data_IF_310111624900
#
_entry.id   IF_310111624900
#
_cell.length_a   1.000
_cell.length_b   1.000
_cell.length_c   1.000
_cell.angle_alpha   90.00
_cell.angle_beta   90.00
_cell.angle_gamma   90.00
#
_symmetry.space_group_name_H-M   'P 1'
#
loop_
_entity.id
_entity.type
_entity.pdbx_description
1 polymer ?
#
# COMPACT_ATOMS: atom_id res chain seq x y z
N UNK A 1 19.96 -11.39 45.75
CA UNK A 1 18.69 -12.52 45.96
C UNK A 1 17.76 -12.14 44.31
N UNK A 2 17.64 -13.54 43.61
CA UNK A 2 17.54 -13.49 42.44
C UNK A 2 15.95 -15.00 42.29
N UNK A 3 14.55 -14.14 41.76
CA UNK A 3 13.65 -15.49 41.89
C UNK A 3 13.18 -15.33 40.44
N UNK A 4 13.74 -16.46 39.47
CA UNK A 4 13.10 -17.23 38.49
C UNK A 4 11.73 -17.83 39.20
N UNK A 5 10.86 -17.65 38.36
CA UNK A 5 9.95 -18.62 38.08
C UNK A 5 9.67 -19.38 36.36
N UNK A 6 9.30 -20.87 36.93
CA UNK A 6 9.59 -21.55 35.82
C UNK A 6 8.34 -22.37 35.74
N UNK A 7 7.56 -22.59 34.97
CA UNK A 7 6.46 -22.86 34.98
C UNK A 7 6.80 -24.11 34.08
N UNK A 8 6.27 -25.09 34.52
CA UNK A 8 6.06 -26.60 33.92
C UNK A 8 5.37 -27.14 32.49
N UNK A 9 5.64 -27.64 31.52
CA UNK A 9 4.98 -28.63 30.75
C UNK A 9 4.01 -29.54 31.34
N UNK A 10 3.05 -30.21 30.72
CA UNK A 10 2.19 -30.46 30.84
C UNK A 10 2.05 -31.59 29.43
N UNK A 11 2.66 -32.50 29.52
CA UNK A 11 2.28 -33.74 28.65
C UNK A 11 0.97 -34.45 28.49
N UNK A 12 -0.23 -34.55 27.38
CA UNK A 12 -1.27 -35.30 27.21
C UNK A 12 -1.05 -35.93 26.05
N UNK A 13 -1.24 -37.49 26.21
CA UNK A 13 -1.47 -38.59 25.33
C UNK A 13 -2.76 -39.40 25.27
N UNK A 14 -3.22 -38.68 24.44
CA UNK A 14 -4.53 -40.37 24.56
C UNK A 14 -4.93 -40.38 23.04
N UNK A 15 -4.94 -41.49 21.94
CA UNK A 15 -5.25 -42.23 21.41
C UNK A 15 -6.54 -42.68 20.61
N UNK A 16 -6.37 -42.80 19.43
CA UNK A 16 -7.69 -43.23 18.67
C UNK A 16 -8.02 -44.80 18.93
N UNK A 17 -9.56 -44.97 18.64
CA UNK A 17 -9.93 -45.97 18.07
C UNK A 17 -10.41 -45.90 16.73
N UNK A 18 -10.45 -47.25 16.15
CA UNK A 18 -11.04 -47.78 14.32
C UNK A 18 -11.98 -48.43 14.78
N UNK A 19 -12.73 -48.47 13.65
CA UNK A 19 -13.65 -49.68 12.93
C UNK A 19 -14.59 -48.91 11.84
N UNK A 20 -14.70 -48.70 10.77
CA UNK A 20 -15.11 -49.57 10.16
C UNK A 20 -16.89 -49.83 10.27
N UNK A 21 -18.03 -50.28 9.16
CA UNK A 21 -18.07 -50.20 7.45
C UNK A 21 -19.48 -50.12 7.51
N UNK A 22 -19.89 -49.94 6.53
CA UNK A 22 -20.96 -50.40 5.75
C UNK A 22 -21.05 -49.76 4.25
N UNK A 23 -20.91 -50.13 3.24
CA UNK A 23 -21.29 -50.28 1.41
C UNK A 23 -22.72 -50.81 1.78
N UNK A 24 -23.55 -49.90 1.22
CA UNK A 24 -24.52 -50.09 0.83
C UNK A 24 -25.22 -49.75 -0.48
N UNK A 25 -25.14 -50.62 -1.97
CA UNK A 25 -25.33 -50.07 -3.14
C UNK A 25 -26.86 -50.37 -3.37
N UNK A 26 -27.61 -49.22 -3.92
CA UNK A 26 -28.77 -50.12 -5.03
C UNK A 26 -28.94 -48.11 -5.58
N UNK A 27 -28.50 -48.60 -6.91
CA UNK A 27 -28.76 -48.55 -8.21
C UNK A 27 -30.58 -48.50 -8.73
N UNK A 28 -30.51 -47.78 -10.24
CA UNK A 28 -31.46 -47.55 -10.97
C UNK A 28 -32.10 -46.22 -11.37
N UNK A 29 -31.81 -45.74 -12.60
CA UNK A 29 -32.68 -45.61 -13.99
C UNK A 29 -33.31 -44.48 -13.82
N UNK A 30 -33.33 -43.98 -15.21
CA UNK A 30 -33.91 -43.42 -15.88
C UNK A 30 -34.70 -42.39 -16.25
N UNK A 31 -34.71 -41.41 -17.27
CA UNK A 31 -35.07 -41.44 -18.29
C UNK A 31 -35.78 -39.97 -18.55
N UNK A 32 -35.58 -38.92 -19.13
CA UNK A 32 -36.58 -38.30 -19.75
C UNK A 32 -36.51 -37.03 -19.80
N UNK A 33 -36.15 -35.79 -20.45
CA UNK A 33 -36.83 -34.74 -21.29
C UNK A 33 -38.17 -34.38 -21.15
N UNK A 34 -38.30 -33.12 -20.60
CA UNK A 34 -39.09 -32.26 -21.08
C UNK A 34 -38.71 -30.69 -21.15
N UNK A 35 -37.95 -30.02 -22.10
CA UNK A 35 -37.91 -28.41 -21.90
C UNK A 35 -39.37 -28.21 -22.33
N UNK A 36 -40.40 -27.55 -21.27
CA UNK A 36 -41.79 -26.36 -20.76
C UNK A 36 -41.01 -25.11 -20.43
N UNK A 37 -41.26 -24.25 -21.41
CA UNK A 37 -41.18 -22.86 -20.74
C UNK A 37 -42.11 -22.24 -20.05
N UNK A 38 -42.35 -22.47 -18.68
CA UNK A 38 -43.40 -21.55 -18.13
C UNK A 38 -43.08 -20.49 -17.51
N UNK A 39 -43.11 -19.13 -17.67
CA UNK A 39 -43.33 -17.99 -17.22
C UNK A 39 -44.00 -18.57 -15.68
N UNK A 40 -43.21 -18.13 -14.30
CA UNK A 40 -44.42 -18.02 -13.31
C UNK A 40 -43.33 -16.97 -12.16
N UNK A 41 -43.92 -15.96 -12.18
CA UNK A 41 -43.05 -15.18 -11.05
C UNK A 41 -43.72 -15.65 -9.42
N UNK A 42 -42.18 -15.58 -8.38
CA UNK A 42 -42.50 -16.19 -7.25
C UNK A 42 -41.41 -15.33 -6.44
N UNK A 43 -42.06 -14.38 -6.22
CA UNK A 43 -41.42 -13.59 -4.10
C UNK A 43 -40.63 -14.67 -3.60
N UNK A 44 -39.32 -14.55 -3.68
CA UNK A 44 -38.46 -15.29 -2.90
C UNK A 44 -37.31 -14.23 -2.77
N UNK A 45 -37.69 -14.00 -0.74
CA UNK A 45 -36.02 -12.97 -0.92
C UNK A 45 -35.43 -14.00 -0.26
N UNK A 46 -35.04 -14.62 -1.47
CA UNK A 46 -33.39 -14.85 -1.08
C UNK A 46 -32.41 -13.78 -0.83
N UNK A 47 -32.00 -13.44 0.24
CA UNK A 47 -31.09 -12.75 0.19
C UNK A 47 -29.57 -13.07 -0.45
N UNK A 48 -28.86 -13.55 -1.76
CA UNK A 48 -28.24 -13.94 -2.00
C UNK A 48 -27.16 -12.81 -1.70
N UNK A 49 -26.35 -13.27 -0.36
CA UNK A 49 -25.42 -12.74 -0.01
C UNK A 49 -24.43 -12.52 -1.41
N UNK A 50 -24.44 -11.07 -1.35
CA UNK A 50 -23.80 -10.53 -3.36
C UNK A 50 -22.27 -10.90 -2.52
N UNK A 51 -21.09 -11.79 -3.62
CA UNK A 51 -20.61 -12.25 -3.11
C UNK A 51 -19.56 -11.05 -3.58
N UNK A 52 -18.97 -9.84 -2.31
CA UNK A 52 -18.35 -8.75 -2.65
C UNK A 52 -16.54 -9.27 -3.38
N UNK A 53 -16.26 -10.23 -3.04
CA UNK A 53 -14.90 -10.59 -3.62
C UNK A 53 -14.75 -11.50 -3.78
N UNK A 54 -14.40 -12.13 -4.83
CA UNK A 54 -13.91 -13.38 -5.49
C UNK A 54 -12.85 -14.39 -4.71
N UNK A 55 -12.12 -13.84 -3.84
CA UNK A 55 -11.29 -14.29 -2.93
C UNK A 55 -11.26 -13.88 -1.64
N UNK A 56 -11.92 -15.23 -0.51
CA UNK A 56 -12.33 -15.29 0.19
C UNK A 56 -11.78 -14.45 1.47
N UNK A 57 -10.10 -14.38 1.30
CA UNK A 57 -9.27 -13.96 2.01
C UNK A 57 -9.51 -12.06 2.60
N UNK A 58 -10.02 -11.65 1.38
CA UNK A 58 -10.10 -10.00 1.53
C UNK A 58 -11.47 -10.01 2.10
N UNK A 59 -12.74 -10.56 1.88
CA UNK A 59 -13.73 -10.84 2.95
C UNK A 59 -13.32 -10.98 4.19
N UNK A 60 -12.17 -12.32 4.80
CA UNK A 60 -11.80 -12.32 5.63
C UNK A 60 -11.59 -11.37 6.96
N UNK A 61 -10.19 -11.06 5.69
CA UNK A 61 -9.76 -9.71 6.54
C UNK A 61 -10.31 -8.59 6.27
N UNK A 62 -11.49 -7.99 5.74
CA UNK A 62 -12.16 -7.01 5.69
C UNK A 62 -13.37 -7.04 7.50
N UNK A 63 -13.94 -7.92 7.85
CA UNK A 63 -14.55 -8.41 8.39
C UNK A 63 -13.38 -8.24 9.59
N UNK A 64 -11.98 -9.01 9.87
CA UNK A 64 -11.89 -9.16 10.91
C UNK A 64 -11.27 -7.54 11.49
N UNK A 65 -10.68 -6.94 10.35
CA UNK A 65 -10.78 -5.34 10.71
C UNK A 65 -11.51 -4.07 11.11
N UNK A 66 -12.77 -4.87 10.37
CA UNK A 66 -14.35 -4.32 10.51
C UNK A 66 -14.46 -4.39 12.22
N UNK A 67 -14.70 -5.60 12.73
CA UNK A 67 -15.06 -6.27 13.81
C UNK A 67 -14.05 -5.48 14.89
N UNK A 68 -12.88 -5.27 14.65
CA UNK A 68 -11.40 -4.53 15.42
C UNK A 68 -12.27 -3.38 15.88
N UNK A 69 -11.97 -2.44 14.22
CA UNK A 69 -13.17 -0.88 14.52
C UNK A 69 -14.51 -0.75 15.03
N UNK A 70 -15.13 -2.03 15.02
CA UNK A 70 -16.60 -1.39 15.76
C UNK A 70 -16.12 -1.29 17.21
N UNK A 71 -15.33 -2.09 17.81
CA UNK A 71 -15.01 -1.94 19.36
C UNK A 71 -15.95 -0.44 19.66
N UNK A 72 -16.63 0.07 20.85
CA UNK A 72 -16.90 0.92 21.42
C UNK A 72 -15.71 1.85 21.81
N UNK A 73 -14.75 1.42 22.38
CA UNK A 73 -13.64 1.71 22.69
C UNK A 73 -12.59 3.09 21.62
N UNK A 74 -13.63 2.66 20.55
CA UNK A 74 -12.78 3.62 19.30
C UNK A 74 -14.16 4.43 18.51
N UNK A 75 -14.98 3.96 19.19
CA UNK A 75 -15.98 5.27 18.57
C UNK A 75 -15.89 6.69 18.71
N UNK A 76 -16.50 7.57 18.07
CA UNK A 76 -15.90 9.10 18.04
C UNK A 76 -16.96 9.44 19.55
N UNK A 77 -16.35 9.88 20.72
CA UNK A 77 -17.12 11.05 21.73
C UNK A 77 -17.07 10.01 23.05
N UNK A 78 -16.80 8.92 22.75
CA UNK A 78 -16.95 7.94 23.92
C UNK A 78 -15.42 7.70 25.18
N UNK A 79 -14.68 7.27 24.72
CA UNK A 79 -13.06 7.69 24.99
C UNK A 79 -12.24 8.28 23.71
N UNK A 80 -11.32 8.38 24.19
CA UNK A 80 -10.18 9.00 23.31
C UNK A 80 -8.70 7.98 22.96
N UNK A 81 -9.35 6.91 22.26
CA UNK A 81 -8.52 5.92 21.77
C UNK A 81 -8.52 5.92 20.28
N UNK A 82 -7.22 5.67 19.74
CA UNK A 82 -7.40 5.87 18.22
C UNK A 82 -6.96 4.68 17.88
N UNK A 83 -7.06 3.71 17.25
CA UNK A 83 -7.48 2.50 16.60
C UNK A 83 -6.27 2.87 15.53
N UNK A 84 -4.94 1.77 15.87
CA UNK A 84 -3.93 1.65 14.76
C UNK A 84 -4.09 0.35 14.31
N UNK A 85 -4.43 0.28 12.47
CA UNK A 85 -4.43 -0.62 11.96
C UNK A 85 -3.15 -0.63 11.10
N UNK A 86 -2.16 -1.89 10.88
CA UNK A 86 -0.93 -1.98 10.10
C UNK A 86 -1.16 -3.30 8.87
N UNK A 87 -1.29 -2.91 8.41
CA UNK A 87 -1.23 -4.21 7.21
C UNK A 87 0.25 -4.16 6.26
N UNK A 88 0.40 -5.18 6.41
CA UNK A 88 2.04 -5.66 6.22
C UNK A 88 1.80 -6.14 4.80
N UNK A 89 2.82 -5.72 3.36
CA UNK A 89 3.00 -6.86 2.60
C UNK A 89 1.54 -6.77 2.09
N UNK A 90 0.45 -6.11 2.03
CA UNK A 90 -0.72 -6.25 1.12
C UNK A 90 -0.60 -6.23 -0.28
N UNK A 91 -1.34 -7.21 -0.92
CA UNK A 91 -0.79 -7.43 -2.42
C UNK A 91 0.53 -7.75 -2.82
N UNK A 92 0.82 -8.71 -2.09
CA UNK A 92 2.48 -9.62 -2.52
C UNK A 92 1.82 -10.78 -3.31
N UNK A 93 2.59 -11.69 -3.70
CA UNK A 93 2.15 -12.44 -4.84
C UNK A 93 1.63 -14.01 -4.18
N UNK A 94 1.31 -13.45 -2.48
CA UNK A 94 0.47 -14.57 -1.89
C UNK A 94 -1.32 -14.93 -2.25
N UNK A 95 -1.66 -13.20 -2.73
CA UNK A 95 -2.86 -12.50 -3.41
C UNK A 95 -3.41 -12.70 -4.46
N UNK A 96 -2.11 -13.08 -5.43
CA UNK A 96 -2.63 -13.20 -7.04
C UNK A 96 -3.50 -14.28 -7.48
N UNK A 97 -4.56 -14.17 -8.10
CA UNK A 97 -5.56 -14.85 -8.16
C UNK A 97 -5.96 -14.11 -9.71
N UNK A 98 -7.21 -14.52 -10.73
CA UNK A 98 -7.94 -13.76 -11.61
C UNK A 98 -8.26 -12.75 -11.52
N UNK A 99 -8.91 -12.32 -10.40
CA UNK A 99 -9.58 -11.34 -10.24
C UNK A 99 -9.07 -10.33 -9.29
N UNK A 100 -7.33 -10.49 -8.74
CA UNK A 100 -6.90 -9.87 -8.11
C UNK A 100 -6.89 -8.07 -8.05
N UNK A 101 -6.82 -7.68 -9.45
CA UNK A 101 -6.74 -6.75 -9.23
C UNK A 101 -8.39 -5.85 -8.99
N UNK A 102 -9.50 -6.28 -9.09
CA UNK A 102 -10.75 -5.90 -8.67
C UNK A 102 -10.88 -5.93 -7.43
N UNK A 103 -10.36 -7.00 -6.84
CA UNK A 103 -10.68 -7.31 -5.26
C UNK A 103 -9.85 -6.72 -4.68
N UNK A 104 -8.51 -6.06 -4.99
CA UNK A 104 -7.77 -5.23 -4.31
C UNK A 104 -8.34 -3.53 -4.20
N UNK A 105 -9.15 -3.85 -5.13
CA UNK A 105 -9.48 -2.29 -5.51
C UNK A 105 -10.71 -2.07 -4.59
N UNK A 106 -11.79 -2.77 -5.12
CA UNK A 106 -13.01 -3.08 -3.41
C UNK A 106 -12.31 -3.14 -2.49
N UNK A 107 -11.50 -3.78 -2.09
CA UNK A 107 -10.84 -4.18 -0.42
C UNK A 107 -10.53 -2.89 -0.22
N UNK A 108 -9.47 -2.24 -0.90
CA UNK A 108 -9.16 -1.00 -0.17
C UNK A 108 -10.88 0.34 -0.59
N UNK A 109 -11.36 0.42 -1.20
CA UNK A 109 -12.27 1.42 -0.81
C UNK A 109 -13.05 1.09 0.49
N UNK A 110 -13.33 -0.20 -0.15
CA UNK A 110 -14.11 -0.52 1.61
C UNK A 110 -13.49 -0.48 3.01
N UNK A 111 -11.99 -1.01 2.59
CA UNK A 111 -11.35 -0.37 4.35
C UNK A 111 -11.25 1.31 4.63
N UNK A 112 -10.93 1.74 3.49
CA UNK A 112 -10.86 3.36 3.32
C UNK A 112 -12.32 3.86 4.08
N UNK A 113 -13.16 3.55 3.63
CA UNK A 113 -14.59 3.69 3.89
C UNK A 113 -14.78 3.40 5.66
N UNK A 114 -14.16 2.09 5.90
CA UNK A 114 -14.40 1.77 7.39
C UNK A 114 -13.54 2.62 8.13
N UNK A 115 -12.19 2.66 8.20
CA UNK A 115 -11.13 3.43 8.99
C UNK A 115 -11.53 5.16 9.02
N UNK A 116 -12.46 5.52 7.57
CA UNK A 116 -13.05 6.80 7.63
C UNK A 116 -14.56 7.01 8.92
N UNK A 117 -14.81 5.92 9.12
CA UNK A 117 -16.13 6.06 9.96
C UNK A 117 -15.98 6.14 11.41
N UNK A 118 -14.42 5.60 12.15
CA UNK A 118 -13.94 5.12 13.01
C UNK A 118 -13.07 6.03 13.67
N UNK A 119 -12.23 6.26 15.02
CA UNK A 119 -11.46 6.91 15.47
C UNK A 119 -10.06 5.94 15.42
N UNK A 120 -9.66 5.97 13.41
CA UNK A 120 -8.50 4.86 13.03
C UNK A 120 -8.04 5.69 12.35
N UNK A 121 -6.70 4.99 12.66
CA UNK A 121 -5.85 5.30 11.47
C UNK A 121 -5.09 3.94 10.79
N UNK A 122 -4.64 3.92 9.15
CA UNK A 122 -4.53 2.40 8.70
C UNK A 122 -3.09 3.01 8.04
N UNK A 123 -1.66 2.72 8.64
CA UNK A 123 -0.93 2.14 7.60
C UNK A 123 -1.19 0.62 6.58
N UNK A 124 -0.60 0.92 5.17
CA UNK A 124 -0.56 -0.29 4.74
C UNK A 124 1.38 -0.09 3.76
N UNK A 125 1.71 -1.26 4.01
CA UNK A 125 2.78 -1.73 3.28
C UNK A 125 2.37 -2.31 1.93
N UNK A 126 3.08 -1.73 0.62
CA UNK A 126 2.56 -2.97 -0.70
C UNK A 126 4.00 -2.76 -1.56
N UNK A 127 4.04 -4.12 -1.90
CA UNK A 127 5.22 -4.32 -2.69
C UNK A 127 5.02 -3.63 -4.73
N UNK A 128 4.87 -2.72 -4.63
CA UNK A 128 4.21 -1.80 -5.57
C UNK A 128 4.99 -2.27 -6.46
N UNK A 129 6.80 -2.53 -7.26
CA UNK A 129 6.89 -2.82 -7.87
C UNK A 129 6.34 -4.12 -8.65
N UNK A 130 6.01 -5.53 -7.67
CA UNK A 130 5.55 -6.43 -8.28
C UNK A 130 3.99 -6.59 -8.94
N UNK A 131 3.82 -5.37 -8.05
CA UNK A 131 1.79 -5.21 -8.45
C UNK A 131 2.02 -4.18 -9.85
N UNK A 132 3.20 -3.81 -10.56
CA UNK A 132 3.07 -2.89 -11.61
C UNK A 132 3.61 -3.84 -12.48
N UNK A 133 4.72 -4.79 -12.22
CA UNK A 133 4.56 -6.01 -12.66
C UNK A 133 3.73 -6.97 -13.38
N UNK A 134 2.63 -6.96 -12.55
CA UNK A 134 1.39 -8.09 -12.94
C UNK A 134 0.59 -6.88 -13.87
N UNK A 135 0.25 -5.52 -13.56
CA UNK A 135 -0.68 -4.49 -13.98
C UNK A 135 -0.54 -3.19 -13.54
N UNK A 136 0.23 -3.04 -14.65
CA UNK A 136 1.14 -1.48 -14.33
C UNK A 136 -0.43 -0.38 -14.13
N UNK A 137 -1.69 -0.77 -14.87
CA UNK A 137 -2.45 0.14 -14.19
C UNK A 137 -3.55 0.12 -12.87
N UNK A 138 -2.75 -0.88 -12.17
CA UNK A 138 -3.36 -1.15 -10.96
C UNK A 138 -2.21 0.14 -9.94
N UNK A 139 -1.36 0.62 -10.07
CA UNK A 139 -0.49 1.56 -9.46
C UNK A 139 -1.09 2.51 -9.41
N UNK A 140 -2.03 3.83 -10.24
CA UNK A 140 -1.83 5.10 -10.16
C UNK A 140 -3.83 4.32 -9.52
N UNK A 141 -4.25 3.74 -10.24
CA UNK A 141 -5.74 3.31 -8.92
C UNK A 141 -5.67 2.99 -7.73
N UNK A 142 -4.70 2.19 -6.90
CA UNK A 142 -4.08 1.94 -5.52
C UNK A 142 -3.57 3.17 -4.99
N UNK A 143 -2.86 4.55 -5.99
CA UNK A 143 -2.53 5.46 -5.36
C UNK A 143 -3.65 6.45 -5.68
N UNK A 144 -5.19 6.58 -6.04
CA UNK A 144 -6.10 7.22 -5.84
C UNK A 144 -6.83 7.09 -4.47
N UNK A 145 -7.15 5.81 -4.10
CA UNK A 145 -7.54 5.17 -3.45
C UNK A 145 -6.63 5.12 -1.91
N UNK A 146 -5.68 5.62 -1.68
CA UNK A 146 -5.23 6.07 -0.22
C UNK A 146 -4.85 7.67 -0.31
N UNK A 147 -4.96 8.07 0.84
CA UNK A 147 -4.90 9.18 1.40
C UNK A 147 -3.08 10.11 1.36
N UNK A 148 -2.35 9.47 2.11
CA UNK A 148 -0.99 9.57 1.47
C UNK A 148 -0.61 8.14 0.98
N UNK A 149 0.49 8.29 -0.28
CA UNK A 149 1.29 7.30 -0.61
C UNK A 149 2.38 7.72 -0.80
N UNK A 150 3.38 7.10 -0.18
CA UNK A 150 5.00 7.36 -0.10
C UNK A 150 5.38 6.11 -0.61
N UNK A 151 6.62 6.28 -1.70
CA UNK A 151 7.51 5.18 -2.26
C UNK A 151 8.70 5.50 -1.66
N UNK A 152 9.33 4.07 -1.30
CA UNK A 152 10.54 3.64 -0.64
C UNK A 152 11.62 3.32 -2.31
N UNK A 153 12.10 4.19 -2.69
CA UNK A 153 13.54 3.57 -3.75
C UNK A 153 14.76 3.32 -3.09
N UNK A 154 15.32 1.63 -2.86
CA UNK A 154 16.58 1.82 -2.53
C UNK A 154 17.35 1.60 -3.46
N UNK A 155 18.65 2.49 -3.12
CA UNK A 155 19.95 2.20 -3.76
C UNK A 155 20.37 0.96 -4.21
N UNK A 156 20.22 0.18 -2.80
CA UNK A 156 20.80 -1.17 -2.75
C UNK A 156 21.02 -2.05 -4.26
N UNK A 157 21.57 -2.51 -5.05
CA UNK A 157 21.86 -3.16 -5.91
C UNK A 157 21.59 -2.39 -7.10
N UNK A 158 21.74 -0.81 -7.38
CA UNK A 158 21.30 -0.14 -8.48
C UNK A 158 22.49 1.08 -8.60
N UNK A 159 22.80 1.16 -9.90
CA UNK A 159 24.15 2.33 -10.28
C UNK A 159 24.22 3.38 -9.11
N UNK A 160 22.74 3.68 -8.09
CA UNK A 160 23.23 4.87 -7.95
C UNK A 160 23.78 4.77 -6.97
N UNK A 161 23.71 3.11 -5.81
CA UNK A 161 25.16 3.03 -4.73
C UNK A 161 25.99 3.11 -5.10
N UNK A 162 27.11 3.48 -6.18
CA UNK A 162 27.87 3.53 -6.41
C UNK A 162 28.88 4.85 -6.63
N UNK A 163 27.39 5.86 -6.75
CA UNK A 163 27.59 6.90 -7.28
C UNK A 163 28.11 8.05 -6.26
N UNK A 164 28.59 9.06 -6.17
CA UNK A 164 29.55 9.42 -5.12
C UNK A 164 27.96 10.57 -4.61
N UNK A 165 27.67 11.17 -5.42
CA UNK A 165 26.37 11.93 -4.90
C UNK A 165 25.32 11.22 -4.08
N UNK A 166 25.30 9.83 -3.87
CA UNK A 166 24.32 9.57 -3.19
C UNK A 166 25.00 8.44 -1.98
N UNK A 167 26.31 8.75 -1.46
CA UNK A 167 26.81 8.00 -0.63
C UNK A 167 26.32 8.12 0.98
N UNK A 168 25.75 9.33 1.01
CA UNK A 168 25.47 9.55 2.72
C UNK A 168 23.74 8.38 2.51
N UNK A 169 23.25 8.78 1.94
CA UNK A 169 21.82 8.12 1.36
C UNK A 169 21.93 6.12 1.19
N UNK A 170 20.53 6.18 1.63
CA UNK A 170 20.50 4.79 1.63
C UNK A 170 18.91 4.33 0.44
N UNK A 171 18.83 5.67 0.06
CA UNK A 171 17.43 5.53 -1.16
C UNK A 171 16.49 6.96 -1.05
N UNK A 172 16.02 6.63 -1.90
CA UNK A 172 14.73 8.58 -2.27
C UNK A 172 13.53 7.87 -1.61
N UNK A 173 12.84 9.04 -0.96
CA UNK A 173 11.27 9.22 -0.99
C UNK A 173 10.18 9.79 -1.79
N UNK A 174 9.97 9.25 -2.23
CA UNK A 174 8.69 9.82 -3.10
C UNK A 174 7.24 10.46 -2.82
N UNK A 175 6.95 11.12 -2.33
CA UNK A 175 5.80 11.76 -2.02
C UNK A 175 4.98 11.51 -3.54
N UNK A 176 4.27 10.52 -3.50
CA UNK A 176 3.11 10.76 -4.66
C UNK A 176 1.65 10.99 -4.91
N UNK A 177 1.33 11.23 -3.02
CA UNK A 177 -0.19 11.59 -2.97
C UNK A 177 -0.26 12.19 -1.70
N UNK A 178 -0.51 13.25 -1.07
CA UNK A 178 -1.08 13.70 0.20
C UNK A 178 -2.38 14.28 0.41
N UNK A 179 -3.20 14.45 0.80
CA UNK A 179 -4.45 14.79 0.65
C UNK A 179 -4.99 15.34 2.26
N UNK A 180 -5.56 16.21 2.17
CA UNK A 180 -6.16 17.36 2.80
C UNK A 180 -7.68 16.56 3.97
N UNK A 181 -7.31 15.83 4.52
CA UNK A 181 -8.00 15.19 5.57
C UNK A 181 -9.12 15.63 7.00
N UNK A 182 -9.62 16.26 6.66
CA UNK A 182 -10.47 17.19 7.50
C UNK A 182 -9.50 17.89 8.18
N UNK A 183 -8.41 18.91 7.00
CA UNK A 183 -8.33 20.38 7.01
C UNK A 183 -8.48 21.05 5.80
N UNK A 184 -8.05 22.40 5.95
CA UNK A 184 -8.46 23.53 4.60
C UNK A 184 -6.84 22.51 3.86
N UNK A 185 -5.97 22.74 4.33
CA UNK A 185 -4.63 22.84 2.90
C UNK A 185 -3.87 21.68 3.41
N UNK A 186 -3.25 20.34 2.42
CA UNK A 186 -1.88 19.95 3.27
C UNK A 186 -1.32 20.35 3.18
N UNK A 187 -0.28 19.73 4.52
CA UNK A 187 1.14 20.03 4.59
C UNK A 187 2.10 19.54 3.70
N UNK A 188 2.52 20.11 2.85
CA UNK A 188 3.22 20.03 1.96
C UNK A 188 4.99 20.28 2.33
N UNK A 189 6.15 18.98 2.36
CA UNK A 189 7.34 19.88 2.54
C UNK A 189 7.40 20.80 1.62
N UNK A 190 8.48 21.67 1.92
CA UNK A 190 9.42 22.89 0.90
C UNK A 190 9.39 22.28 -0.22
N UNK A 191 10.38 20.91 -0.54
CA UNK A 191 10.71 20.35 -1.42
C UNK A 191 10.29 18.87 -1.45
N UNK A 192 9.92 18.55 -3.18
CA UNK A 192 9.63 16.68 -2.61
C UNK A 192 10.76 15.96 -2.53
N UNK A 193 11.86 16.52 -3.04
CA UNK A 193 13.08 15.81 -2.98
C UNK A 193 13.81 15.23 -1.66
N UNK A 194 13.14 14.06 -1.32
CA UNK A 194 13.67 13.87 -0.18
C UNK A 194 14.21 12.01 0.03
N UNK A 195 15.57 12.54 0.75
CA UNK A 195 16.22 11.18 0.65
C UNK A 195 16.21 10.65 2.52
N UNK A 196 16.33 9.14 2.06
CA UNK A 196 16.09 8.43 3.96
C UNK A 196 17.86 7.80 3.89
N UNK A 197 17.88 7.71 4.83
CA UNK A 197 19.34 7.03 5.31
C UNK A 197 19.45 5.95 6.86
N UNK A 198 19.75 5.03 6.41
CA UNK A 198 19.50 4.41 8.04
C UNK A 198 21.06 4.39 8.80
N UNK A 199 20.32 4.46 9.65
CA UNK A 199 21.38 4.68 10.84
C UNK A 199 21.26 3.52 11.92
N UNK A 200 22.13 2.95 12.38
CA UNK A 200 22.14 2.12 13.38
C UNK A 200 21.13 1.50 13.97
N UNK A 201 19.79 2.50 14.65
CA UNK A 201 18.03 2.19 15.39
C UNK A 201 17.76 3.54 14.94
N UNK A 202 17.87 4.22 13.64
CA UNK A 202 17.19 5.58 13.29
C UNK A 202 17.06 5.56 11.54
N UNK A 203 15.58 5.64 11.37
CA UNK A 203 15.25 5.71 10.20
C UNK A 203 15.13 7.37 9.72
N UNK A 204 16.25 7.54 8.92
CA UNK A 204 16.09 9.56 9.05
C UNK A 204 15.80 9.48 7.42
N UNK A 205 14.92 11.19 7.26
CA UNK A 205 14.89 11.16 5.67
C UNK A 205 14.76 12.92 6.32
N UNK A 206 15.52 13.53 5.18
CA UNK A 206 16.35 14.48 4.76
C UNK A 206 16.21 15.17 3.41
N UNK A 207 16.00 16.24 3.57
CA UNK A 207 15.97 16.88 1.98
C UNK A 207 17.26 16.44 1.12
N UNK A 208 17.05 15.73 -0.01
CA UNK A 208 18.40 15.54 -0.87
C UNK A 208 19.17 16.86 -0.94
N UNK A 209 20.39 16.81 -0.94
CA UNK A 209 21.60 17.72 -1.10
C UNK A 209 22.48 17.16 -2.57
N UNK A 210 23.01 17.41 -2.98
CA UNK A 210 23.99 16.94 -3.78
C UNK A 210 25.22 17.62 -3.33
N UNK A 211 26.49 16.69 -2.69
CA UNK A 211 27.82 17.36 -2.25
C UNK A 211 28.34 18.65 -3.21
N UNK A 212 28.65 19.38 -2.33
CA UNK A 212 29.22 20.94 -3.24
C UNK A 212 30.26 20.62 -4.06
N UNK A 213 31.07 18.89 -4.46
CA UNK A 213 32.00 18.72 -5.16
C UNK A 213 31.63 18.58 -6.64
N UNK A 214 30.01 18.39 -6.78
CA UNK A 214 29.62 18.17 -7.84
C UNK A 214 28.13 18.97 -8.41
N UNK A 215 28.77 20.70 -7.37
CA UNK A 215 28.22 21.45 -8.10
C UNK A 215 28.81 22.33 -9.28
N UNK A 216 30.17 21.97 -8.96
CA UNK A 216 31.02 22.91 -10.18
C UNK A 216 31.47 22.18 -11.38
N UNK A 217 30.74 22.44 -12.36
CA UNK A 217 30.92 22.47 -14.15
C UNK A 217 30.41 24.10 -14.62
N UNK A 218 30.36 24.67 -13.89
CA UNK A 218 30.51 26.29 -13.93
C UNK A 218 32.01 26.78 -14.27
N UNK A 219 32.92 26.16 -14.67
CA UNK A 219 33.96 26.45 -15.13
C UNK A 219 33.92 27.90 -15.68
N UNK A 220 33.78 28.91 -15.79
CA UNK A 220 34.65 30.43 -15.77
C UNK A 220 36.16 29.94 -16.47
N UNK A 221 35.67 30.15 -17.49
CA UNK A 221 37.42 30.64 -18.40
C UNK A 221 37.34 31.38 -17.75
N UNK A 222 38.55 31.54 -17.05
CA UNK A 222 39.55 32.50 -16.36
C UNK A 222 40.30 32.72 -18.26
N UNK A 223 40.47 33.80 -19.07
CA UNK A 223 41.19 33.89 -19.97
C UNK A 223 41.31 35.95 -20.06
N UNK A 224 42.31 35.82 -19.29
CA UNK A 224 42.56 37.78 -19.75
C UNK A 224 43.31 37.61 -20.86
N UNK A 225 43.11 37.91 -21.71
CA UNK A 225 43.90 38.41 -22.74
C UNK A 225 42.86 40.20 -23.54
N UNK A 226 43.79 40.88 -23.56
CA UNK A 226 43.59 42.25 -23.87
C UNK A 226 43.32 42.28 -25.20
N UNK A 227 42.49 42.90 -26.07
CA UNK A 227 42.45 43.22 -27.14
C UNK A 227 40.82 43.81 -27.70
N UNK A 228 41.04 45.34 -27.88
CA UNK A 228 39.91 46.11 -28.23
C UNK A 228 39.74 45.57 -29.81
N UNK A 229 38.29 45.58 -30.32
CA UNK A 229 37.77 46.13 -31.26
C UNK A 229 36.40 46.47 -31.23
N UNK A 230 35.91 47.55 -31.87
CA UNK A 230 34.41 48.10 -31.72
C UNK A 230 34.14 47.30 -32.77
N UNK A 231 32.53 47.60 -32.85
CA UNK A 231 31.71 48.38 -33.54
C UNK A 231 30.37 48.36 -33.47
N UNK A 232 29.71 49.97 -33.08
CA UNK A 232 28.48 50.16 -33.33
C UNK A 232 27.25 49.42 -34.25
N UNK A 233 26.36 49.45 -33.26
CA UNK A 233 25.35 50.67 -33.84
C UNK A 233 23.56 50.34 -32.41
N UNK A 234 23.51 51.52 -32.89
CA UNK A 234 22.62 51.77 -32.31
C UNK A 234 21.10 51.39 -32.55
N UNK A 235 19.75 51.89 -32.04
CA UNK A 235 18.82 51.64 -32.42
C UNK A 235 18.16 50.43 -31.55
N UNK A 236 16.70 50.67 -30.76
CA UNK A 236 15.77 51.80 -30.08
C UNK A 236 15.58 51.17 -29.35
N UNK A 237 15.09 52.07 -27.98
CA UNK A 237 14.12 52.27 -26.91
C UNK A 237 12.72 51.17 -27.14
N UNK A 238 12.49 50.78 -26.02
CA UNK A 238 11.12 51.12 -25.33
C UNK A 238 9.81 51.02 -26.07
N UNK A 239 8.79 50.77 -25.50
CA UNK A 239 7.49 50.33 -24.26
C UNK A 239 6.33 49.92 -25.09
N UNK A 240 5.39 49.29 -24.61
CA UNK A 240 4.76 49.07 -23.50
C UNK A 240 4.42 47.37 -22.57
#
# INVERSE_FOLDING_TARGET
>A
MPHRFRARRSLSKEKMPAQAEEYSANNNNNNNNSSSVTSSTKTGSQESQLQVFHNPRYKGLLNDIQQLLRNESFVAGTKNNLCRVCLTSLGSPLWYDEHFGEDLIKFLTLLMASVRSCNSVCLITMPMHLIAKYDASLVPKIRQLVDYAIELESFAGSERETHPAFKEYSGLLHLHKMSAINTLAVHMPETPDLAFKLRRKKFIIEKFHLPPELQESSAKPDNCISGLLSNSNATASLDF
#
